data_IF_060756158689
#
_entry.id   IF_060756158689
#
_cell.length_a   1.000
_cell.length_b   1.000
_cell.length_c   1.000
_cell.angle_alpha   90.00
_cell.angle_beta   90.00
_cell.angle_gamma   90.00
#
_symmetry.space_group_name_H-M   'P 1'
#
loop_
_entity.id
_entity.type
_entity.pdbx_description
1 polymer ?
#
# COMPACT_ATOMS: atom_id res chain seq x y z
N UNK A 1 10.97 -13.85 4.18
CA UNK A 1 11.08 -12.04 4.14
C UNK A 1 9.51 -12.17 4.43
N UNK A 2 8.96 -12.34 3.77
CA UNK A 2 6.92 -12.12 3.05
C UNK A 2 6.30 -12.65 4.50
N UNK A 3 6.40 -13.68 4.87
CA UNK A 3 5.95 -14.61 5.82
C UNK A 3 6.47 -13.75 7.53
N UNK A 4 7.86 -13.61 7.25
CA UNK A 4 8.19 -12.55 8.54
C UNK A 4 7.87 -11.40 8.90
N UNK A 5 7.51 -10.57 7.93
CA UNK A 5 6.69 -9.50 7.56
C UNK A 5 4.74 -9.38 8.45
N UNK A 6 4.73 -10.36 7.49
CA UNK A 6 3.15 -10.95 8.12
C UNK A 6 3.08 -11.35 9.84
N UNK A 7 4.01 -12.82 10.04
CA UNK A 7 3.81 -13.28 11.40
C UNK A 7 4.61 -12.80 12.53
N UNK A 8 5.99 -11.25 11.98
CA UNK A 8 6.70 -10.99 13.19
C UNK A 8 7.10 -9.25 12.12
N UNK A 9 6.16 -8.30 12.31
CA UNK A 9 6.03 -7.27 11.52
C UNK A 9 7.74 -6.78 11.84
N UNK A 10 7.53 -6.54 12.94
CA UNK A 10 8.67 -5.70 13.99
C UNK A 10 10.05 -6.34 13.59
N UNK A 11 10.34 -7.55 13.99
CA UNK A 11 11.48 -7.91 13.70
C UNK A 11 12.13 -8.30 12.04
N UNK A 12 11.10 -8.66 11.24
CA UNK A 12 11.55 -8.54 10.09
C UNK A 12 11.79 -7.04 9.67
N UNK A 13 11.59 -6.24 9.93
CA UNK A 13 11.85 -4.53 9.18
C UNK A 13 12.71 -4.26 9.67
N UNK A 14 13.17 -4.74 11.15
CA UNK A 14 14.71 -4.55 11.27
C UNK A 14 16.21 -5.23 10.57
N UNK A 15 15.42 -6.61 10.17
CA UNK A 15 16.48 -7.30 9.22
C UNK A 15 16.47 -7.10 7.74
N UNK A 16 15.22 -6.35 7.42
CA UNK A 16 15.14 -5.94 6.05
C UNK A 16 15.51 -4.38 6.06
N UNK A 17 15.39 -3.73 6.48
CA UNK A 17 15.64 -2.16 7.15
C UNK A 17 17.13 -2.00 5.54
N UNK A 18 17.67 -2.46 5.38
CA UNK A 18 19.23 -2.33 4.82
C UNK A 18 19.24 -2.92 3.39
N UNK A 19 17.64 -3.50 3.08
CA UNK A 19 17.80 -4.28 1.98
C UNK A 19 16.76 -3.86 0.92
N UNK A 20 17.24 -3.64 -0.48
CA UNK A 20 16.44 -3.32 -1.43
C UNK A 20 15.90 -4.20 -1.93
N UNK A 21 14.19 -4.53 -1.66
CA UNK A 21 13.46 -5.27 -2.60
C UNK A 21 12.35 -5.01 -3.27
N UNK A 22 13.14 -4.50 -4.58
CA UNK A 22 12.45 -4.14 -5.53
C UNK A 22 11.84 -5.09 -6.17
N UNK A 23 11.69 -6.44 -6.84
CA UNK A 23 11.06 -7.37 -7.49
C UNK A 23 9.61 -7.99 -6.54
N UNK A 24 10.12 -8.02 -5.17
CA UNK A 24 8.84 -8.17 -4.59
C UNK A 24 7.52 -6.97 -4.19
N UNK A 25 8.65 -5.83 -4.16
CA UNK A 25 7.63 -5.31 -4.11
C UNK A 25 6.76 -4.45 -4.83
N UNK A 26 7.44 -4.91 -6.13
CA UNK A 26 6.69 -4.65 -7.92
C UNK A 26 5.62 -5.36 -8.18
N UNK A 27 6.38 -6.46 -7.43
CA UNK A 27 5.32 -8.04 -8.08
C UNK A 27 3.99 -7.54 -7.09
N UNK A 28 4.40 -7.24 -5.97
CA UNK A 28 3.01 -7.38 -4.83
C UNK A 28 2.17 -6.12 -5.19
N UNK A 29 2.73 -4.94 -5.66
CA UNK A 29 1.60 -3.69 -6.04
C UNK A 29 1.54 -4.06 -7.18
N UNK A 30 1.89 -4.47 -8.36
CA UNK A 30 1.53 -4.84 -9.13
C UNK A 30 -0.14 -5.73 -9.18
N UNK A 31 -0.34 -7.00 -8.44
CA UNK A 31 -0.82 -7.98 -7.72
C UNK A 31 -2.24 -7.47 -6.87
N UNK A 32 -1.51 -6.43 -6.14
CA UNK A 32 -2.68 -5.64 -5.53
C UNK A 32 -3.27 -4.64 -6.29
N UNK A 33 -2.69 -4.07 -7.28
CA UNK A 33 -3.52 -3.37 -8.18
C UNK A 33 -4.63 -3.31 -9.16
N UNK A 34 -4.34 -5.18 -9.63
CA UNK A 34 -5.04 -5.77 -10.32
C UNK A 34 -6.04 -6.29 -9.14
N UNK A 35 -5.85 -6.99 -7.98
CA UNK A 35 -7.24 -6.87 -7.05
C UNK A 35 -7.95 -5.95 -6.66
N UNK A 36 -6.96 -4.64 -6.53
CA UNK A 36 -8.17 -3.48 -6.22
C UNK A 36 -9.29 -3.25 -7.47
N UNK A 37 -8.70 -3.43 -8.75
CA UNK A 37 -9.57 -3.54 -9.56
C UNK A 37 -10.40 -4.77 -9.59
N UNK A 38 -10.58 -5.63 -9.73
CA UNK A 38 -11.19 -6.66 -9.28
C UNK A 38 -12.18 -6.42 -7.89
N UNK A 39 -11.72 -5.94 -7.06
CA UNK A 39 -12.70 -5.81 -5.73
C UNK A 39 -13.98 -4.95 -6.20
N UNK A 40 -13.07 -3.90 -6.91
CA UNK A 40 -14.18 -2.80 -7.05
C UNK A 40 -15.34 -3.02 -8.11
N UNK A 41 -16.55 -3.29 -7.79
CA UNK A 41 -17.69 -3.69 -8.13
C UNK A 41 -17.98 -2.80 -9.86
N UNK A 42 -17.59 -1.51 -9.87
CA UNK A 42 -17.57 -0.50 -11.08
C UNK A 42 -16.78 -1.37 -12.12
N UNK A 43 -15.40 -1.65 -11.95
CA UNK A 43 -14.49 -1.48 -12.66
C UNK A 43 -14.83 -3.07 -12.93
N UNK A 44 -14.59 -3.83 -12.47
CA UNK A 44 -15.18 -5.62 -12.73
C UNK A 44 -16.14 -5.45 -13.89
N UNK A 45 -17.11 -5.17 -13.41
CA UNK A 45 -18.35 -4.88 -14.45
C UNK A 45 -17.67 -4.46 -15.82
N UNK A 46 -17.09 -3.01 -15.57
CA UNK A 46 -16.64 -2.45 -17.08
C UNK A 46 -15.79 -3.28 -17.84
N UNK A 47 -14.55 -4.59 -17.05
CA UNK A 47 -13.74 -5.64 -17.35
C UNK A 47 -14.36 -6.63 -18.17
N UNK A 48 -15.62 -6.86 -17.38
CA UNK A 48 -16.17 -7.93 -17.85
C UNK A 48 -16.96 -7.81 -18.99
N UNK A 49 -17.67 -6.89 -19.13
CA UNK A 49 -18.55 -6.16 -20.12
C UNK A 49 -17.68 -5.47 -21.75
N UNK A 50 -16.30 -4.91 -21.35
CA UNK A 50 -15.22 -4.72 -22.57
C UNK A 50 -14.59 -5.78 -23.16
N UNK A 51 -14.36 -5.67 -24.52
CA UNK A 51 -13.79 -6.42 -25.35
C UNK A 51 -12.41 -6.57 -25.15
N UNK A 52 -12.02 -7.84 -25.41
CA UNK A 52 -10.43 -8.39 -24.53
C UNK A 52 -9.53 -7.29 -25.20
N UNK A 53 -9.90 -5.80 -26.20
CA UNK A 53 -8.70 -5.45 -26.74
C UNK A 53 -9.12 -4.34 -25.91
N UNK A 54 -9.63 -3.96 -25.61
CA UNK A 54 -9.50 -2.46 -24.46
C UNK A 54 -9.49 -3.16 -22.74
N UNK A 55 -9.64 -4.25 -22.31
CA UNK A 55 -9.92 -4.62 -20.71
C UNK A 55 -8.21 -4.58 -20.75
N UNK A 56 -7.19 -5.70 -21.89
CA UNK A 56 -6.28 -6.19 -21.90
C UNK A 56 -5.13 -4.93 -21.86
N UNK A 57 -5.37 -3.61 -22.21
CA UNK A 57 -4.34 -2.50 -22.10
C UNK A 57 -4.82 -2.02 -20.72
N UNK A 58 -5.99 -1.95 -20.30
CA UNK A 58 -6.33 -0.96 -19.33
C UNK A 58 -5.57 -1.96 -17.93
N UNK A 59 -5.65 -3.08 -17.96
CA UNK A 59 -5.04 -3.48 -16.54
C UNK A 59 -3.68 -3.56 -17.17
N UNK A 60 -3.24 -3.67 -17.75
CA UNK A 60 -1.67 -3.37 -18.16
C UNK A 60 -1.23 -2.07 -17.59
N UNK A 61 -1.95 -0.96 -17.87
CA UNK A 61 -2.02 0.39 -17.40
C UNK A 61 -2.16 -0.16 -15.94
N UNK A 62 -2.97 -0.46 -15.27
CA UNK A 62 -3.41 -0.83 -13.52
C UNK A 62 -1.46 -1.27 -13.34
N UNK A 63 -0.71 -2.63 -13.57
CA UNK A 63 0.27 -3.09 -13.33
C UNK A 63 1.41 -2.40 -13.30
N UNK A 64 1.37 -0.95 -14.17
CA UNK A 64 2.36 -0.24 -13.81
C UNK A 64 2.26 0.79 -13.44
N UNK A 65 1.37 1.65 -13.36
CA UNK A 65 0.59 3.00 -12.68
C UNK A 65 0.53 2.71 -11.33
N UNK A 66 -0.09 1.55 -10.46
CA UNK A 66 0.11 1.33 -9.35
C UNK A 66 1.32 0.83 -8.52
N UNK A 67 2.10 0.28 -9.38
CA UNK A 67 3.63 0.49 -8.41
C UNK A 67 4.05 1.66 -8.42
N UNK A 68 4.24 1.90 -9.55
CA UNK A 68 4.80 3.64 -10.03
C UNK A 68 4.30 4.80 -8.93
N UNK A 69 2.50 4.82 -8.69
CA UNK A 69 2.41 5.46 -7.91
C UNK A 69 2.74 5.58 -6.45
N UNK A 70 2.71 3.89 -5.74
CA UNK A 70 3.19 3.40 -4.50
C UNK A 70 4.86 4.32 -4.63
N UNK A 71 5.63 3.67 -5.64
CA UNK A 71 6.75 3.78 -5.14
C UNK A 71 7.46 5.78 -5.19
N UNK A 72 6.64 6.44 -5.78
CA UNK A 72 6.57 8.04 -5.65
C UNK A 72 5.88 8.34 -4.63
N UNK A 73 4.99 7.69 -3.94
CA UNK A 73 4.56 8.27 -2.55
C UNK A 73 5.53 7.73 -1.28
N UNK A 74 5.84 6.34 -1.64
CA UNK A 74 7.42 6.40 -0.87
C UNK A 74 8.59 7.24 -1.05
N UNK A 75 8.99 7.54 -2.34
CA UNK A 75 10.08 8.74 -2.18
C UNK A 75 9.83 10.09 -1.81
N UNK A 76 8.48 10.66 -2.05
CA UNK A 76 7.90 11.62 -0.97
C UNK A 76 8.22 11.50 0.26
N UNK A 77 7.65 10.58 1.25
CA UNK A 77 7.53 10.51 1.91
C UNK A 77 8.78 10.34 2.97
N UNK A 78 9.97 9.54 1.90
CA UNK A 78 10.95 9.66 1.98
C UNK A 78 11.40 11.04 2.25
N UNK A 79 11.69 11.82 1.35
CA UNK A 79 11.94 13.23 1.19
C UNK A 79 11.93 13.94 2.23
N UNK A 80 10.38 13.95 3.17
CA UNK A 80 9.65 14.73 3.83
C UNK A 80 10.78 14.14 5.71
N UNK A 81 10.97 13.03 5.17
CA UNK A 81 11.81 12.56 6.66
C UNK A 81 13.27 13.04 6.44
N UNK A 82 13.80 13.41 5.36
CA UNK A 82 15.15 13.79 4.77
C UNK A 82 15.11 15.50 5.57
N UNK A 83 13.54 16.18 5.27
CA UNK A 83 13.94 17.63 6.07
C UNK A 83 13.27 17.86 7.20
N UNK A 84 12.78 16.65 7.67
CA UNK A 84 12.72 16.61 9.58
C UNK A 84 13.98 16.15 10.26
N UNK A 85 15.23 15.53 9.54
CA UNK A 85 16.32 15.20 10.07
C UNK A 85 16.80 13.89 10.15
N UNK A 86 15.78 12.71 9.43
CA UNK A 86 16.23 11.54 9.00
C UNK A 86 17.40 11.00 8.32
N UNK A 87 18.19 9.93 8.74
CA UNK A 87 18.82 10.09 8.18
C UNK A 87 19.33 8.52 7.52
N UNK A 88 18.10 7.91 6.90
CA UNK A 88 17.81 6.47 6.52
C UNK A 88 18.05 6.53 4.83
N UNK A 89 18.18 5.87 4.15
CA UNK A 89 18.62 5.23 3.09
C UNK A 89 16.73 5.09 1.85
N UNK A 90 16.93 6.25 0.95
CA UNK A 90 15.26 5.78 0.37
C UNK A 90 15.15 4.89 -0.24
N UNK A 91 15.90 3.96 -0.77
CA UNK A 91 15.37 2.55 -1.31
C UNK A 91 15.00 1.64 -0.74
N UNK A 92 15.50 1.67 0.64
CA UNK A 92 14.73 0.25 1.16
C UNK A 92 13.40 0.67 1.69
N UNK A 93 13.30 2.21 2.50
CA UNK A 93 12.07 2.64 2.73
C UNK A 93 11.31 2.70 1.72
N UNK A 94 10.79 3.33 0.69
CA UNK A 94 10.30 3.27 -0.77
C UNK A 94 9.64 1.77 -0.57
N UNK A 95 10.56 0.64 -1.01
CA UNK A 95 10.44 -1.04 -1.52
C UNK A 95 9.90 -1.70 -0.15
N UNK A 96 9.96 -1.36 0.66
CA UNK A 96 9.26 -1.84 2.38
C UNK A 96 8.08 -1.11 2.57
N UNK A 97 7.54 -0.19 2.52
CA UNK A 97 6.53 0.66 2.23
C UNK A 97 5.07 0.25 1.30
N UNK A 98 5.75 0.47 -0.09
CA UNK A 98 4.77 -0.68 -1.01
C UNK A 98 4.24 -1.83 -0.52
N UNK A 99 5.79 -2.50 0.32
CA UNK A 99 5.00 -4.28 0.66
C UNK A 99 4.32 -4.29 1.84
N UNK A 100 4.38 -3.23 2.56
CA UNK A 100 3.63 -3.07 3.77
C UNK A 100 2.09 -2.96 3.64
N UNK A 101 1.66 -1.32 2.36
CA UNK A 101 0.59 -1.59 2.10
C UNK A 101 -0.13 -2.08 1.37
N UNK A 102 0.05 -3.34 0.69
CA UNK A 102 -0.20 -4.39 0.25
C UNK A 102 -0.66 -5.63 1.00
N UNK A 103 0.18 -5.77 1.98
CA UNK A 103 -0.06 -6.85 2.98
C UNK A 103 -0.68 -6.66 4.11
N UNK A 104 -1.46 -5.04 4.43
CA UNK A 104 -2.00 -4.59 5.10
C UNK A 104 -3.67 -4.79 4.37
N UNK A 105 -3.18 -4.17 3.60
CA UNK A 105 -4.68 -3.89 2.47
C UNK A 105 -4.94 -5.24 1.94
N UNK A 106 -4.41 -6.35 1.72
CA UNK A 106 -4.64 -7.72 0.98
C UNK A 106 -6.32 -8.07 1.48
N UNK A 107 -6.27 -7.86 3.00
CA UNK A 107 -7.50 -8.96 3.86
C UNK A 107 -8.74 -7.90 3.43
N UNK A 108 -8.70 -6.60 3.12
CA UNK A 108 -9.76 -6.22 2.86
C UNK A 108 -10.31 -6.05 1.35
N UNK A 109 -9.19 -6.00 0.35
CA UNK A 109 -9.38 -6.56 -1.09
C UNK A 109 -10.26 -7.91 -1.23
N UNK A 110 -9.93 -8.88 -0.30
CA UNK A 110 -10.13 -10.07 -0.32
C UNK A 110 -11.63 -9.96 -0.03
N UNK A 111 -11.93 -9.70 1.09
CA UNK A 111 -13.22 -9.40 1.68
C UNK A 111 -13.77 -9.14 0.80
N UNK A 112 -13.52 -7.64 0.20
CA UNK A 112 -14.49 -6.84 -1.15
C UNK A 112 -14.57 -7.80 -2.09
N UNK A 113 -13.79 -8.72 -2.62
CA UNK A 113 -14.19 -9.46 -3.70
C UNK A 113 -15.57 -10.43 -3.75
N UNK A 114 -15.88 -11.04 -2.39
CA UNK A 114 -16.90 -12.00 -2.13
C UNK A 114 -18.22 -11.26 -1.26
N UNK A 115 -18.25 -9.30 -1.57
CA UNK A 115 -19.14 -8.69 -0.08
C UNK A 115 -19.29 -7.89 -1.38
N UNK A 116 -20.88 -7.52 -1.45
CA UNK A 116 -21.51 -6.30 -2.01
C UNK A 116 -21.02 -5.12 -1.51
N UNK A 117 -20.83 -3.91 -2.53
CA UNK A 117 -19.89 -2.68 -2.34
C UNK A 117 -20.53 -2.41 -1.03
N UNK A 118 -21.86 -1.91 -0.19
CA UNK A 118 -22.50 -1.54 0.46
C UNK A 118 -22.28 -2.27 1.96
N UNK A 119 -21.87 -3.65 2.35
CA UNK A 119 -21.73 -4.23 3.62
C UNK A 119 -20.64 -4.11 4.40
N UNK A 120 -21.23 -3.39 5.63
CA UNK A 120 -20.61 -2.29 6.34
C UNK A 120 -19.36 -3.63 7.24
N UNK A 121 -19.65 -4.75 7.31
CA UNK A 121 -18.44 -5.76 7.01
C UNK A 121 -16.63 -5.23 6.61
N UNK A 122 -17.19 -5.08 5.05
CA UNK A 122 -15.73 -4.58 4.33
C UNK A 122 -15.29 -2.76 4.27
N UNK A 123 -16.29 -1.88 5.27
CA UNK A 123 -15.96 -0.88 5.76
C UNK A 123 -15.26 -1.02 6.69
N UNK A 124 -15.52 -1.93 7.67
CA UNK A 124 -14.99 -2.39 9.53
C UNK A 124 -13.81 -2.43 9.01
N UNK A 125 -13.59 -3.51 7.95
CA UNK A 125 -12.31 -4.08 7.63
C UNK A 125 -11.09 -3.40 6.91
N UNK A 126 -11.97 -2.35 5.91
CA UNK A 126 -11.02 -1.41 5.66
C UNK A 126 -10.45 -0.52 6.24
N UNK A 127 -11.17 -0.39 7.77
CA UNK A 127 -10.86 0.82 8.68
C UNK A 127 -9.84 0.30 9.33
N UNK A 128 -9.53 -0.80 9.60
CA UNK A 128 -8.87 -1.50 10.63
C UNK A 128 -7.88 -2.21 9.66
N UNK A 129 -7.75 -2.23 8.21
CA UNK A 129 -6.81 -2.47 7.29
C UNK A 129 -6.01 -1.06 7.25
N UNK A 130 -6.38 0.57 7.57
CA UNK A 130 -5.84 1.26 7.34
C UNK A 130 -5.18 1.68 8.66
N UNK A 131 -5.93 1.61 9.89
CA UNK A 131 -5.01 1.69 10.76
C UNK A 131 -4.02 0.74 10.92
N UNK A 132 -3.92 -0.50 10.59
CA UNK A 132 -2.49 -1.60 10.62
C UNK A 132 -1.67 -0.62 9.93
N UNK A 133 -2.22 -0.63 8.45
CA UNK A 133 -1.36 0.39 7.50
C UNK A 133 -0.16 1.40 8.38
N UNK A 134 -0.97 2.34 8.87
CA UNK A 134 -0.78 4.00 9.46
C UNK A 134 0.39 3.56 10.55
N UNK A 135 -0.09 2.52 11.33
CA UNK A 135 1.00 1.82 12.42
C UNK A 135 1.96 1.44 11.91
N UNK A 136 2.15 0.55 10.65
CA UNK A 136 3.08 -0.12 10.04
C UNK A 136 4.11 0.54 9.50
N UNK A 137 3.61 1.64 8.73
CA UNK A 137 4.48 2.75 7.90
C UNK A 137 5.16 3.92 8.91
N UNK A 138 4.47 4.14 10.08
CA UNK A 138 5.01 4.55 11.33
C UNK A 138 6.22 4.19 11.52
N UNK A 139 6.11 2.90 12.27
CA UNK A 139 6.77 1.71 12.61
C UNK A 139 8.01 1.97 11.19
N UNK A 140 7.75 1.98 10.57
CA UNK A 140 9.18 1.75 9.57
C UNK A 140 10.16 2.83 9.54
N UNK A 141 8.96 4.20 9.28
CA UNK A 141 9.53 5.24 9.28
C UNK A 141 10.41 5.46 10.18
N UNK A 142 9.93 5.47 11.59
CA UNK A 142 10.75 5.52 13.02
C UNK A 142 12.30 4.90 12.99
N UNK A 143 12.32 3.45 11.93
CA UNK A 143 13.29 2.58 12.09
C UNK A 143 13.87 2.69 10.93
N UNK A 144 13.86 3.36 10.28
CA UNK A 144 14.50 3.67 8.67
C UNK A 144 15.13 4.82 9.12
N UNK A 145 14.52 5.67 9.26
CA UNK A 145 15.43 7.39 9.64
C UNK A 145 15.93 7.82 11.10
N UNK A 146 15.12 6.56 11.84
CA UNK A 146 15.11 7.09 13.42
C UNK A 146 14.72 8.44 13.73
N UNK A 147 13.75 8.68 13.18
CA UNK A 147 12.60 9.99 13.81
C UNK A 147 11.96 9.28 15.19
N UNK A 148 11.79 10.55 15.91
CA UNK A 148 10.59 10.41 16.58
C UNK A 148 9.22 9.96 16.16
N UNK A 149 8.62 9.87 17.16
CA UNK A 149 7.25 8.89 16.35
C UNK A 149 6.54 10.15 16.14
N UNK A 150 6.32 10.99 16.79
CA UNK A 150 4.89 12.74 15.76
C UNK A 150 5.68 12.96 14.86
N UNK A 151 7.24 13.40 14.21
CA UNK A 151 7.86 13.41 13.02
C UNK A 151 7.47 12.09 11.94
N UNK A 152 8.01 11.07 12.38
CA UNK A 152 7.59 9.67 11.40
C UNK A 152 6.10 9.71 10.89
N UNK A 153 4.94 9.85 11.96
CA UNK A 153 3.55 10.22 11.11
C UNK A 153 3.66 11.30 10.16
N UNK A 154 4.06 12.51 10.91
CA UNK A 154 4.27 13.64 9.91
C UNK A 154 4.73 13.50 8.60
N UNK A 155 5.77 12.47 8.10
CA UNK A 155 6.26 12.15 6.92
C UNK A 155 5.73 10.76 6.14
N UNK A 156 4.90 10.14 6.58
CA UNK A 156 3.79 9.02 6.31
C UNK A 156 2.55 9.98 5.70
N UNK A 157 2.42 10.48 7.01
CA UNK A 157 0.64 11.32 6.65
C UNK A 157 0.54 11.68 5.13
N UNK A 158 1.23 12.14 4.10
CA UNK A 158 0.97 12.02 2.62
C UNK A 158 0.37 10.84 2.33
N UNK A 159 1.54 9.52 2.59
CA UNK A 159 0.99 8.31 2.04
C UNK A 159 -0.08 7.75 1.98
N UNK A 160 -0.47 8.56 3.40
CA UNK A 160 -1.44 7.69 4.20
C UNK A 160 -2.91 8.53 3.89
N UNK A 161 -2.78 9.86 3.59
CA UNK A 161 -3.71 10.46 2.90
C UNK A 161 -4.13 10.09 1.37
N UNK A 162 -3.16 9.98 0.91
CA UNK A 162 -3.57 9.71 -0.87
C UNK A 162 -3.48 8.19 -1.01
N UNK A 163 -3.53 7.03 -0.27
CA UNK A 163 -3.67 5.65 -0.25
C UNK A 163 -5.16 5.79 0.36
N UNK A 164 -6.07 7.01 1.52
CA UNK A 164 -7.28 6.80 2.05
C UNK A 164 -8.16 7.32 0.64
N UNK A 165 -7.60 8.36 0.24
CA UNK A 165 -8.22 9.33 -1.18
C UNK A 165 -8.49 8.49 -2.02
N UNK A 166 -7.60 7.34 -2.37
CA UNK A 166 -7.38 6.35 -4.07
C UNK A 166 -7.85 4.89 -3.46
N UNK A 167 -8.09 4.82 -2.06
CA UNK A 167 -8.64 3.36 -2.19
C UNK A 167 -9.66 3.07 -0.92
N UNK A 168 -9.79 3.82 -0.27
CA UNK A 168 -10.54 3.81 0.97
C UNK A 168 -11.87 4.74 0.86
N UNK A 169 -11.64 5.60 0.67
CA UNK A 169 -13.55 6.68 0.22
C UNK A 169 -14.39 6.15 -0.26
N UNK A 170 -14.04 5.64 -1.58
CA UNK A 170 -15.32 4.65 -2.40
C UNK A 170 -15.98 4.18 -1.56
N UNK A 171 -15.11 3.01 -0.57
CA UNK A 171 -15.76 2.52 0.48
C UNK A 171 -16.75 3.15 2.01
N UNK A 172 -17.24 4.14 1.61
CA UNK A 172 -17.85 5.20 2.79
C UNK A 172 -18.88 5.93 1.82
N UNK A 173 -19.28 5.91 0.66
CA UNK A 173 -20.34 6.31 0.03
C UNK A 173 -21.51 5.84 -0.87
#
# INVERSE_FOLDING_TARGET
>A
MLSGLVLRPLRTMNEVRDQAVWWPALIMSALGGVLAVLANDASRKEILHSTLSTSVPALGIVVVMVPAFCALLGLVSHALATQFGGNGSPTPFITLSMIVVWIADAPRLAVAMFAPDKNSIVTGVGLLSFVLTAWLLTTLMMRVHELAWPRALGCVAVELIALLLVLKLPLTS
#
